data_IF_095175932333
#
_entry.id   IF_095175932333
#
_cell.length_a   1.000
_cell.length_b   1.000
_cell.length_c   1.000
_cell.angle_alpha   90.00
_cell.angle_beta   90.00
_cell.angle_gamma   90.00
#
_symmetry.space_group_name_H-M   'P 1'
#
loop_
_entity.id
_entity.type
_entity.pdbx_description
1 polymer ?
#
# COMPACT_ATOMS: atom_id res chain seq x y z
N UNK A 1 -30.84 -51.44 57.44
CA UNK A 1 -30.40 -52.02 55.94
C UNK A 1 -31.16 -50.55 55.11
N UNK A 2 -32.55 -50.29 55.38
CA UNK A 2 -33.38 -49.28 54.88
C UNK A 2 -32.89 -47.98 54.87
N UNK A 3 -32.15 -47.71 55.58
CA UNK A 3 -30.97 -46.14 55.28
C UNK A 3 -30.37 -46.22 54.70
N UNK A 4 -29.33 -46.92 54.75
CA UNK A 4 -28.21 -46.98 54.06
C UNK A 4 -28.68 -46.89 52.22
N UNK A 5 -29.85 -47.58 51.67
CA UNK A 5 -29.94 -47.61 50.80
C UNK A 5 -31.03 -46.38 50.18
N UNK A 6 -31.84 -45.79 51.36
CA UNK A 6 -32.03 -44.39 51.00
C UNK A 6 -30.93 -43.57 51.08
N UNK A 7 -29.89 -43.32 52.04
CA UNK A 7 -28.57 -42.17 51.25
C UNK A 7 -27.93 -42.90 49.74
N UNK A 8 -27.66 -44.46 49.78
CA UNK A 8 -27.64 -44.18 48.05
C UNK A 8 -28.60 -43.85 46.76
N UNK A 9 -29.68 -44.11 47.28
CA UNK A 9 -30.87 -43.48 46.30
C UNK A 9 -30.24 -41.84 46.34
N UNK A 10 -30.75 -41.45 47.65
CA UNK A 10 -30.66 -39.47 47.47
C UNK A 10 -29.09 -39.45 46.56
N UNK A 11 -27.92 -39.95 47.29
CA UNK A 11 -26.76 -39.94 46.67
C UNK A 11 -26.69 -40.11 45.14
N UNK A 12 -27.15 -41.10 44.91
CA UNK A 12 -27.34 -41.02 43.33
C UNK A 12 -28.31 -40.27 42.70
N UNK A 13 -29.08 -39.71 43.11
CA UNK A 13 -29.76 -38.59 42.65
C UNK A 13 -29.22 -37.42 42.42
N UNK A 14 -28.35 -36.84 43.21
CA UNK A 14 -27.11 -35.58 42.95
C UNK A 14 -26.65 -36.10 42.29
N UNK A 15 -25.73 -37.09 42.20
CA UNK A 15 -24.69 -37.48 41.26
C UNK A 15 -25.02 -37.06 39.84
N UNK A 16 -26.46 -37.80 39.89
CA UNK A 16 -27.29 -37.33 37.89
C UNK A 16 -27.60 -36.38 37.93
N UNK A 17 -27.52 -35.67 39.09
CA UNK A 17 -27.75 -33.93 38.32
C UNK A 17 -26.81 -33.12 38.24
N UNK A 18 -25.56 -33.57 39.01
CA UNK A 18 -24.74 -32.83 38.77
C UNK A 18 -23.73 -33.41 37.26
N UNK A 19 -23.98 -34.81 36.89
CA UNK A 19 -23.38 -35.29 35.78
C UNK A 19 -24.07 -34.49 34.22
N UNK A 20 -25.90 -34.67 34.66
CA UNK A 20 -26.64 -33.64 33.89
C UNK A 20 -25.84 -32.10 33.65
N UNK A 21 -25.58 -31.68 34.68
CA UNK A 21 -24.91 -29.92 34.84
C UNK A 21 -23.67 -29.77 33.96
N UNK A 22 -23.16 -31.06 33.99
CA UNK A 22 -21.64 -30.82 33.78
C UNK A 22 -21.87 -31.02 32.11
N UNK A 23 -22.59 -31.66 31.29
CA UNK A 23 -22.74 -32.26 30.52
C UNK A 23 -23.66 -31.25 29.49
N UNK A 24 -24.34 -30.72 30.02
CA UNK A 24 -24.66 -29.22 29.71
C UNK A 24 -23.67 -28.23 29.40
N UNK A 25 -23.03 -28.02 30.48
CA UNK A 25 -21.75 -27.02 30.65
C UNK A 25 -20.56 -27.64 29.87
N UNK A 26 -20.09 -28.64 28.87
CA UNK A 26 -19.60 -29.39 28.05
C UNK A 26 -19.56 -28.96 26.53
N UNK A 27 -21.69 -28.84 26.76
CA UNK A 27 -21.64 -28.70 25.32
C UNK A 27 -21.56 -27.41 24.76
N UNK A 28 -21.50 -26.26 25.81
CA UNK A 28 -21.30 -25.09 25.63
C UNK A 28 -20.04 -24.76 25.32
N UNK A 29 -19.02 -25.84 25.61
CA UNK A 29 -17.53 -25.28 25.74
C UNK A 29 -16.78 -25.62 23.90
N UNK A 30 -16.39 -24.84 23.65
CA UNK A 30 -15.70 -24.85 22.28
C UNK A 30 -14.85 -25.88 22.00
N UNK A 31 -15.29 -27.11 21.50
CA UNK A 31 -14.15 -28.15 21.73
C UNK A 31 -12.92 -27.98 21.14
N UNK A 32 -11.87 -28.07 21.38
CA UNK A 32 -10.33 -27.98 21.03
C UNK A 32 -10.85 -28.72 19.00
N UNK A 33 -11.57 -28.92 17.94
CA UNK A 33 -11.40 -28.98 17.45
C UNK A 33 -12.12 -27.82 16.37
N UNK A 34 -13.12 -27.05 17.44
CA UNK A 34 -13.80 -26.11 16.73
C UNK A 34 -12.63 -24.55 17.32
N UNK A 35 -12.15 -24.66 18.26
CA UNK A 35 -11.25 -23.58 18.37
C UNK A 35 -9.98 -23.72 17.48
N UNK A 36 -9.47 -24.82 17.15
CA UNK A 36 -8.55 -25.58 16.23
C UNK A 36 -8.66 -24.36 14.62
N UNK A 37 -10.07 -24.42 14.50
CA UNK A 37 -10.72 -24.46 12.92
C UNK A 37 -11.01 -22.91 12.83
N UNK A 38 -11.44 -22.58 14.18
CA UNK A 38 -11.32 -21.10 13.84
C UNK A 38 -10.38 -20.37 13.93
N UNK A 39 -8.73 -20.99 14.37
CA UNK A 39 -7.54 -20.68 14.29
C UNK A 39 -7.47 -20.94 13.12
N UNK A 40 -7.58 -21.81 12.39
CA UNK A 40 -7.18 -22.18 10.93
C UNK A 40 -7.87 -20.88 10.01
N UNK A 41 -8.94 -20.81 10.04
CA UNK A 41 -9.36 -19.34 9.18
C UNK A 41 -9.26 -18.69 9.61
N UNK A 42 -9.16 -17.92 10.74
CA UNK A 42 -8.23 -16.52 11.54
C UNK A 42 -7.16 -16.49 10.54
N UNK A 43 -6.34 -17.33 10.74
CA UNK A 43 -4.73 -17.56 10.25
C UNK A 43 -4.41 -17.22 8.63
N UNK A 44 -6.07 -17.94 7.68
CA UNK A 44 -5.98 -18.22 6.42
C UNK A 44 -6.84 -16.42 6.09
N UNK A 45 -7.14 -15.76 6.77
CA UNK A 45 -7.42 -14.10 6.74
C UNK A 45 -6.48 -13.36 6.65
N UNK A 46 -6.02 -13.62 7.89
CA UNK A 46 -4.78 -12.63 7.87
C UNK A 46 -3.60 -12.95 6.85
N UNK A 47 -3.22 -13.91 6.44
CA UNK A 47 -2.44 -14.00 5.07
C UNK A 47 -3.13 -13.57 3.74
N UNK A 48 -4.40 -13.83 3.71
CA UNK A 48 -4.80 -12.92 2.70
C UNK A 48 -5.51 -11.36 2.47
N UNK A 49 -5.69 -11.52 4.10
CA UNK A 49 -5.80 -9.30 4.50
C UNK A 49 -3.83 -8.84 4.53
N UNK A 50 -3.06 -9.60 4.51
CA UNK A 50 -1.76 -9.11 4.81
C UNK A 50 -1.64 -9.25 2.90
N UNK A 51 -1.34 -10.03 2.04
CA UNK A 51 -1.30 -9.76 0.86
C UNK A 51 -2.04 -9.05 -0.30
N UNK A 52 -2.93 -8.51 0.31
CA UNK A 52 -4.04 -7.50 -0.08
C UNK A 52 -3.56 -6.25 -0.29
N UNK A 53 -3.29 -6.53 1.43
CA UNK A 53 -2.60 -4.64 1.92
C UNK A 53 -0.84 -4.67 0.70
N UNK A 54 -0.16 -5.65 1.27
CA UNK A 54 1.11 -5.36 0.02
C UNK A 54 0.84 -5.45 -1.17
N UNK A 55 -0.29 -5.81 -2.12
CA UNK A 55 -0.48 -5.62 -3.21
C UNK A 55 -0.91 -4.06 -3.57
N UNK A 56 -1.73 -3.60 -2.57
CA UNK A 56 -2.52 -2.14 -2.70
C UNK A 56 -1.09 -1.11 -2.52
N UNK A 57 -0.38 -1.38 -0.96
CA UNK A 57 0.48 -0.71 -0.95
C UNK A 57 1.60 -0.42 -2.19
N UNK A 58 2.43 -1.12 -2.80
CA UNK A 58 3.15 -1.47 -4.47
C UNK A 58 2.43 -0.88 -5.04
N UNK A 59 0.92 -1.19 -5.42
CA UNK A 59 0.24 -0.52 -6.42
C UNK A 59 0.28 0.95 -6.72
N UNK A 60 0.43 1.25 -5.44
CA UNK A 60 -0.01 2.73 -5.05
C UNK A 60 1.39 3.49 -4.98
N UNK A 61 2.37 2.79 -4.53
CA UNK A 61 4.04 3.32 -4.51
C UNK A 61 4.59 3.32 -6.15
N UNK A 62 4.16 2.81 -6.98
CA UNK A 62 4.35 2.61 -8.10
C UNK A 62 3.55 3.47 -9.14
N UNK A 63 2.79 3.77 -8.82
CA UNK A 63 1.63 4.67 -9.50
C UNK A 63 2.17 5.78 -8.98
N UNK A 64 2.54 6.53 -7.51
CA UNK A 64 2.88 7.26 -7.18
C UNK A 64 4.36 7.98 -7.78
N UNK A 65 5.31 7.12 -7.49
CA UNK A 65 6.89 7.33 -8.03
C UNK A 65 6.51 7.64 -9.73
N UNK A 66 6.24 6.81 -10.64
CA UNK A 66 5.62 7.04 -11.88
C UNK A 66 5.03 8.63 -11.99
N UNK A 67 3.90 9.41 -11.12
CA UNK A 67 3.57 10.48 -11.36
C UNK A 67 4.57 11.67 -11.50
N UNK A 68 5.25 11.03 -9.70
CA UNK A 68 6.26 12.11 -9.62
C UNK A 68 7.31 11.89 -10.54
N UNK A 69 8.25 11.27 -11.15
CA UNK A 69 8.43 11.60 -12.62
C UNK A 69 7.89 12.22 -13.58
N UNK A 70 6.73 11.93 -14.13
CA UNK A 70 6.14 12.93 -14.94
C UNK A 70 6.10 14.31 -14.87
N UNK A 71 5.59 14.38 -13.38
CA UNK A 71 5.45 16.19 -13.24
C UNK A 71 6.94 16.16 -12.87
N UNK A 72 7.96 16.01 -12.32
CA UNK A 72 8.93 16.44 -12.65
C UNK A 72 9.57 16.62 -14.12
N UNK A 73 9.60 16.05 -15.00
CA UNK A 73 10.20 15.94 -16.31
C UNK A 73 9.55 17.03 -16.86
N UNK A 74 7.90 17.85 -16.41
CA UNK A 74 6.83 18.72 -17.79
C UNK A 74 7.71 19.85 -16.54
N UNK A 75 8.07 19.52 -15.86
CA UNK A 75 8.30 21.22 -14.94
C UNK A 75 9.79 21.31 -15.38
N UNK A 76 10.86 20.42 -15.58
CA UNK A 76 11.84 20.58 -16.54
C UNK A 76 11.94 21.02 -17.71
N UNK A 77 11.04 20.65 -18.36
CA UNK A 77 11.36 20.91 -19.91
C UNK A 77 10.41 22.12 -20.01
N UNK A 78 9.76 22.74 -19.34
CA UNK A 78 8.98 23.98 -19.42
C UNK A 78 9.96 24.89 -18.40
N UNK A 79 10.55 24.92 -17.61
CA UNK A 79 11.61 25.65 -17.06
C UNK A 79 12.62 26.68 -17.27
N UNK A 80 13.02 25.64 -18.49
CA UNK A 80 14.18 26.28 -19.79
C UNK A 80 13.45 27.67 -20.29
N UNK A 81 13.54 29.09 -20.29
CA UNK A 81 13.53 29.99 -21.51
C UNK A 81 13.25 29.22 -22.37
N UNK A 82 12.72 29.00 -23.79
CA UNK A 82 13.45 28.76 -24.95
C UNK A 82 14.38 30.35 -25.17
N UNK A 83 15.11 29.90 -25.78
CA UNK A 83 16.45 31.05 -26.31
C UNK A 83 15.12 31.46 -27.13
N UNK A 84 15.56 32.81 -27.24
CA UNK A 84 14.68 33.98 -28.18
C UNK A 84 15.77 33.97 -29.89
N UNK A 85 15.04 33.36 -30.76
CA UNK A 85 15.58 33.68 -32.14
C UNK A 85 16.34 34.41 -32.25
N UNK A 86 17.83 34.32 -32.64
CA UNK A 86 18.78 35.20 -32.68
C UNK A 86 17.89 36.24 -33.38
N UNK A 87 18.48 37.64 -32.83
CA UNK A 87 17.40 39.03 -33.53
C UNK A 87 18.13 38.68 -35.12
N UNK A 88 17.49 39.50 -36.24
CA UNK A 88 17.69 39.25 -37.73
C UNK A 88 19.44 40.60 -37.56
N UNK A 89 20.89 40.17 -37.51
CA UNK A 89 21.84 40.65 -37.84
C UNK A 89 21.72 42.27 -38.99
N UNK A 90 21.72 43.26 -38.28
CA UNK A 90 21.74 44.19 -39.38
C UNK A 90 22.45 44.57 -40.42
N UNK A 91 21.89 44.87 -41.08
CA UNK A 91 22.96 45.24 -42.68
C UNK A 91 24.23 45.26 -42.76
N UNK A 92 25.00 44.42 -43.07
CA UNK A 92 26.47 45.08 -43.12
C UNK A 92 26.65 46.36 -44.00
N UNK A 93 26.73 47.51 -43.38
CA UNK A 93 26.74 48.84 -44.59
C UNK A 93 28.45 48.75 -44.83
N UNK A 94 29.07 48.49 -45.77
CA UNK A 94 30.23 48.55 -46.04
C UNK A 94 30.53 50.15 -46.44
N UNK A 95 30.92 50.86 -46.16
CA UNK A 95 31.88 52.30 -46.35
C UNK A 95 32.89 52.05 -47.24
N UNK A 96 32.75 52.19 -48.34
CA UNK A 96 34.01 51.97 -49.59
C UNK A 96 34.29 53.14 -48.97
N UNK A 97 36.16 52.92 -48.54
CA UNK A 97 36.58 54.43 -48.29
C UNK A 97 37.17 55.10 -50.18
N UNK A 98 36.72 56.04 -50.59
CA UNK A 98 37.31 56.32 -51.59
C UNK A 98 38.41 56.78 -52.00
N UNK A 99 39.17 55.85 -52.97
CA UNK A 99 40.26 55.66 -53.52
C UNK A 99 41.02 56.98 -53.00
N UNK A 100 42.78 57.27 -52.68
CA UNK A 100 43.12 58.38 -52.62
C UNK A 100 43.53 59.13 -53.97
N UNK A 101 43.27 60.25 -54.39
CA UNK A 101 43.35 60.62 -56.03
C UNK A 101 45.10 60.75 -56.07
N UNK A 102 45.20 60.13 -57.33
CA UNK A 102 46.47 60.18 -58.21
C UNK A 102 47.08 61.42 -57.82
N UNK A 103 48.21 61.17 -56.81
CA UNK A 103 49.20 62.25 -56.98
C UNK A 103 50.04 62.77 -58.69
N UNK A 104 50.10 64.09 -58.99
CA UNK A 104 50.91 64.45 -60.27
C UNK A 104 52.20 63.71 -60.29
N UNK A 105 52.75 63.01 -61.16
CA UNK A 105 54.00 62.94 -61.36
C UNK A 105 54.41 63.75 -62.12
N UNK A 106 55.31 64.64 -62.47
CA UNK A 106 55.77 65.47 -63.52
C UNK A 106 56.33 65.00 -64.96
#
# INVERSE_FOLDING_TARGET
>A
METRIAKLEELMTDTRERLVRIEERLEQCATKADLNEQIGDLRAEMHKGFADIIKWIVGTAIVMSGTGIVVMTFVLNNAVPKATPPAPLPPVVIYTQPAPAPQPKM
#
